data_IF_346939961984
#
_entry.id   IF_346939961984
#
_cell.length_a   1.000
_cell.length_b   1.000
_cell.length_c   1.000
_cell.angle_alpha   90.00
_cell.angle_beta   90.00
_cell.angle_gamma   90.00
#
_symmetry.space_group_name_H-M   'P 1'
#
loop_
_entity.id
_entity.type
_entity.pdbx_description
1 polymer ?
#
# COMPACT_ATOMS: atom_id res chain seq x y z
N UNK A 1 15.15 8.30 20.30
CA UNK A 1 14.10 8.48 19.66
C UNK A 1 14.51 7.03 18.23
N UNK A 2 13.26 6.47 18.56
CA UNK A 2 13.06 5.58 17.41
C UNK A 2 13.38 5.49 16.00
N UNK A 3 13.85 4.41 15.15
CA UNK A 3 14.10 4.77 13.55
C UNK A 3 12.61 4.25 13.09
N UNK A 4 12.52 5.01 11.58
CA UNK A 4 11.84 4.32 10.49
C UNK A 4 12.06 3.31 10.21
N UNK A 5 10.69 2.49 9.79
CA UNK A 5 11.18 1.23 9.15
C UNK A 5 10.89 1.32 7.70
N UNK A 6 12.00 0.97 7.15
CA UNK A 6 11.56 1.01 5.47
C UNK A 6 10.72 0.10 4.87
N UNK A 7 10.13 0.72 4.05
CA UNK A 7 8.92 -0.01 3.87
C UNK A 7 8.75 0.50 1.82
N UNK A 8 7.61 -0.14 1.44
CA UNK A 8 7.22 0.39 -0.08
C UNK A 8 5.22 0.23 0.29
N UNK A 9 5.11 1.20 -0.73
CA UNK A 9 4.02 1.13 -0.85
C UNK A 9 3.47 0.63 -2.52
N UNK A 10 2.10 0.45 -2.55
CA UNK A 10 1.92 0.19 -4.14
C UNK A 10 0.63 0.83 -4.41
N UNK A 11 0.70 1.63 -5.33
CA UNK A 11 -0.57 2.31 -6.05
C UNK A 11 -1.20 1.80 -7.37
N UNK A 12 -2.13 0.31 -7.26
CA UNK A 12 -2.36 -0.37 -8.26
C UNK A 12 -3.91 0.03 -8.97
N UNK A 13 -3.26 0.31 -10.56
CA UNK A 13 -4.33 1.03 -11.08
C UNK A 13 -5.13 0.26 -11.94
N UNK A 14 -5.75 -0.22 -12.29
CA UNK A 14 -6.73 -0.63 -13.56
C UNK A 14 -6.71 -0.14 -14.39
N UNK A 15 -7.32 -0.48 -15.93
CA UNK A 15 -7.49 0.07 -16.98
C UNK A 15 -8.26 1.31 -16.64
N UNK A 16 -9.23 1.43 -15.92
CA UNK A 16 -10.44 2.97 -15.76
C UNK A 16 -9.81 4.10 -14.88
N UNK A 17 -8.47 3.59 -14.67
CA UNK A 17 -7.98 4.38 -13.59
C UNK A 17 -8.20 4.85 -12.31
N UNK A 18 -8.88 2.99 -11.43
CA UNK A 18 -9.36 3.15 -10.06
C UNK A 18 -8.53 2.47 -9.47
N UNK A 19 -8.25 2.72 -8.09
CA UNK A 19 -7.20 2.69 -6.90
C UNK A 19 -7.35 1.11 -6.61
N UNK A 20 -6.74 -0.07 -6.56
CA UNK A 20 -7.13 -1.22 -5.39
C UNK A 20 -6.92 -0.74 -3.89
N UNK A 21 -7.70 -1.26 -3.39
CA UNK A 21 -7.86 -1.47 -1.54
C UNK A 21 -8.05 -2.82 -1.26
N UNK A 22 -7.28 -3.06 -0.01
CA UNK A 22 -7.88 -4.02 0.44
C UNK A 22 -8.16 -3.88 2.03
N UNK A 23 -9.16 -4.47 2.85
CA UNK A 23 -9.34 -4.51 4.05
C UNK A 23 -8.88 -5.35 5.14
N UNK A 24 -8.24 -4.84 6.08
CA UNK A 24 -6.67 -5.57 7.08
C UNK A 24 -8.15 -7.33 7.84
N UNK A 25 -7.29 -7.95 8.04
CA UNK A 25 -8.37 -9.17 8.70
C UNK A 25 -7.75 -8.44 10.06
N UNK A 26 -6.95 -7.82 10.66
CA UNK A 26 -6.31 -7.77 11.93
C UNK A 26 -7.11 -6.36 12.57
N UNK A 27 -7.47 -5.55 11.86
CA UNK A 27 -8.24 -4.59 11.81
C UNK A 27 -9.75 -4.23 11.46
N UNK A 28 -10.40 -5.29 11.91
CA UNK A 28 -12.16 -5.69 11.21
C UNK A 28 -13.01 -3.99 12.15
N UNK A 29 -12.47 -4.19 12.99
CA UNK A 29 -13.40 -2.75 13.51
C UNK A 29 -13.40 -1.59 13.27
N UNK A 30 -12.29 -1.01 12.59
CA UNK A 30 -11.96 -0.18 11.92
C UNK A 30 -12.27 0.21 10.39
N UNK A 31 -12.42 -0.30 10.03
CA UNK A 31 -13.91 -1.03 8.70
C UNK A 31 -12.28 -0.18 7.81
N UNK A 32 -11.67 -0.35 7.87
CA UNK A 32 -10.52 0.80 6.83
C UNK A 32 -9.80 -0.07 5.92
N UNK A 33 -9.83 0.10 4.90
CA UNK A 33 -9.30 0.32 3.35
C UNK A 33 -7.71 0.42 2.87
N UNK A 34 -6.92 0.16 2.98
CA UNK A 34 -5.55 0.37 2.54
C UNK A 34 -5.22 -0.52 0.58
N UNK A 35 -3.73 0.65 1.06
CA UNK A 35 -3.56 -0.09 -0.36
C UNK A 35 -2.65 -0.72 -0.16
N UNK A 36 -1.99 -1.62 -0.76
CA UNK A 36 -0.52 -2.80 -0.89
C UNK A 36 0.89 -1.69 0.17
N UNK A 37 1.15 -2.47 0.88
CA UNK A 37 2.43 -1.99 1.05
C UNK A 37 2.91 -3.18 2.24
N UNK A 38 4.66 -2.93 2.11
CA UNK A 38 5.27 -3.90 3.57
C UNK A 38 6.43 -3.45 3.32
N UNK A 39 7.57 -4.32 4.18
CA UNK A 39 9.20 -4.25 4.20
C UNK A 39 9.81 -4.21 3.57
N UNK A 40 11.00 -3.70 3.60
CA UNK A 40 11.83 -4.13 2.43
C UNK A 40 13.00 -4.85 3.23
N UNK A 41 13.28 -5.98 2.71
CA UNK A 41 14.27 -6.93 3.30
C UNK A 41 15.29 -6.48 2.88
N UNK A 42 16.77 -6.91 3.77
CA UNK A 42 17.93 -6.63 3.60
C UNK A 42 18.56 -7.05 2.28
N UNK A 43 18.99 -6.19 1.83
CA UNK A 43 19.78 -6.32 0.18
C UNK A 43 19.01 -6.24 -0.90
N UNK A 44 17.20 -6.30 -0.81
CA UNK A 44 16.68 -6.23 -1.30
C UNK A 44 16.50 -4.60 -2.05
N UNK A 45 16.35 -3.93 -3.43
CA UNK A 45 15.49 -2.91 -3.58
C UNK A 45 14.71 -1.98 -3.41
N UNK A 46 14.00 -1.43 -3.08
CA UNK A 46 11.99 -0.55 -3.09
C UNK A 46 11.69 -1.43 -4.00
N UNK A 47 12.38 -1.50 -5.14
CA UNK A 47 11.62 -1.65 -6.25
C UNK A 47 11.30 -3.30 -6.63
N UNK A 48 12.36 -4.02 -6.11
CA UNK A 48 12.24 -5.87 -5.81
C UNK A 48 11.03 -6.20 -4.41
N UNK A 49 11.34 -5.18 -3.65
CA UNK A 49 10.44 -5.24 -1.89
C UNK A 49 8.67 -4.62 -2.83
N UNK A 50 8.03 -3.73 -3.64
CA UNK A 50 7.05 -3.54 -4.04
C UNK A 50 6.13 -4.56 -4.99
N UNK A 51 7.51 -5.74 -6.14
CA UNK A 51 6.51 -6.32 -6.93
C UNK A 51 6.78 -8.04 -5.56
N UNK A 52 7.64 -8.14 -4.97
CA UNK A 52 7.63 -9.28 -3.92
C UNK A 52 6.37 -9.26 -2.78
N UNK A 53 6.04 -7.69 -2.66
CA UNK A 53 5.36 -7.69 -1.34
C UNK A 53 3.64 -7.44 -2.02
N UNK A 54 3.73 -7.26 -3.45
CA UNK A 54 2.51 -7.29 -3.97
C UNK A 54 1.96 -8.52 -4.62
N UNK A 55 2.92 -9.25 -4.73
CA UNK A 55 2.58 -10.89 -5.14
C UNK A 55 1.79 -11.39 -3.56
N UNK A 56 2.77 -11.07 -2.27
CA UNK A 56 2.72 -11.71 -1.46
C UNK A 56 0.95 -11.50 -0.67
N UNK A 57 0.52 -10.08 -1.06
CA UNK A 57 -0.47 -9.72 -0.37
C UNK A 57 -2.01 -9.84 -1.07
N UNK A 58 -1.49 -10.09 -3.14
CA UNK A 58 -2.57 -9.87 -3.61
C UNK A 58 -2.77 -11.25 -4.69
N UNK A 59 -1.91 -12.52 -4.60
CA UNK A 59 -1.80 -13.41 -5.06
C UNK A 59 -1.33 -13.31 -6.23
N UNK A 60 -0.40 -11.94 -6.75
CA UNK A 60 -0.21 -12.01 -8.56
C UNK A 60 1.08 -10.53 -8.11
N UNK A 61 1.70 -10.88 -8.79
CA UNK A 61 2.49 -9.89 -9.81
C UNK A 61 2.55 -9.42 -10.90
N UNK A 62 1.38 -9.58 -11.86
CA UNK A 62 0.99 -9.12 -12.83
C UNK A 62 0.80 -7.53 -12.65
N UNK A 63 1.49 -6.10 -13.07
CA UNK A 63 1.53 -5.77 -12.83
C UNK A 63 2.80 -4.41 -13.48
N UNK A 64 2.79 -3.53 -13.98
CA UNK A 64 4.26 -2.94 -14.43
C UNK A 64 3.91 -1.87 -13.98
N UNK A 65 5.54 -1.48 -12.51
CA UNK A 65 5.36 0.16 -12.53
C UNK A 65 6.08 0.69 -13.77
N UNK A 66 5.05 2.00 -13.73
CA UNK A 66 5.32 3.31 -14.55
C UNK A 66 5.91 4.48 -13.90
N UNK A 67 5.72 4.53 -12.40
CA UNK A 67 6.54 5.86 -11.37
C UNK A 67 6.96 5.49 -10.16
N UNK A 68 7.78 6.18 -9.69
CA UNK A 68 8.08 5.63 -8.10
C UNK A 68 7.98 6.98 -7.62
N UNK A 69 7.34 7.28 -5.96
CA UNK A 69 7.38 8.20 -5.73
C UNK A 69 8.82 9.47 -6.07
N UNK A 70 9.02 10.57 -5.80
CA UNK A 70 10.33 11.39 -5.85
C UNK A 70 10.69 10.99 -4.62
N UNK A 71 10.44 11.08 -3.40
CA UNK A 71 11.56 10.90 -2.06
C UNK A 71 10.30 9.96 -1.28
N UNK A 72 10.84 9.43 -0.37
CA UNK A 72 10.34 8.78 1.21
C UNK A 72 9.16 9.27 1.83
N UNK A 73 8.23 8.78 1.65
CA UNK A 73 7.54 9.24 2.89
C UNK A 73 7.10 8.98 3.89
N UNK A 74 7.03 9.82 4.89
CA UNK A 74 7.35 9.34 6.40
C UNK A 74 6.14 9.26 7.37
N UNK A 75 5.35 8.29 7.96
CA UNK A 75 3.92 8.81 8.81
C UNK A 75 4.47 8.20 10.36
N UNK A 76 3.84 8.61 11.44
CA UNK A 76 4.52 8.08 12.65
C UNK A 76 3.25 7.23 13.44
N UNK A 77 3.58 6.60 14.01
CA UNK A 77 2.55 4.91 14.66
C UNK A 77 1.61 5.85 15.80
N UNK A 78 0.85 6.07 16.20
CA UNK A 78 0.35 7.01 17.19
C UNK A 78 0.97 6.12 18.93
N UNK A 79 1.25 6.61 20.11
CA UNK A 79 1.95 6.15 21.05
C UNK A 79 1.29 4.97 21.55
N UNK A 80 -0.57 4.71 21.13
CA UNK A 80 -1.07 3.89 21.82
C UNK A 80 -0.65 2.48 21.09
N UNK A 81 -0.41 2.88 19.82
CA UNK A 81 -0.07 1.26 18.95
C UNK A 81 1.48 1.32 18.88
N UNK A 82 1.99 1.87 18.65
CA UNK A 82 3.53 2.19 18.73
C UNK A 82 4.18 0.84 19.21
N UNK A 83 3.86 0.52 20.55
CA UNK A 83 4.30 -0.36 21.61
C UNK A 83 3.83 -1.75 21.21
N UNK A 84 2.56 -2.12 19.93
CA UNK A 84 2.48 -3.34 19.71
C UNK A 84 2.77 -3.43 18.53
N UNK A 85 3.44 -3.21 17.28
CA UNK A 85 3.87 -3.29 16.36
C UNK A 85 5.26 -3.57 16.20
N UNK A 86 5.24 -4.29 15.59
CA UNK A 86 6.78 -4.66 15.11
C UNK A 86 8.29 -4.96 16.55
N UNK A 87 7.53 -4.91 17.58
CA UNK A 87 8.17 -5.66 18.75
C UNK A 87 8.73 -3.89 19.56
N UNK A 88 7.97 -2.90 18.77
CA UNK A 88 8.01 -1.26 19.27
C UNK A 88 9.13 -0.51 19.05
N UNK A 89 9.96 -1.32 17.94
CA UNK A 89 11.17 -1.10 17.74
C UNK A 89 11.63 0.30 16.58
N UNK A 90 9.68 0.89 16.34
CA UNK A 90 9.87 1.42 14.93
C UNK A 90 8.98 2.49 15.19
N UNK A 91 9.18 3.73 15.13
CA UNK A 91 8.12 4.95 15.43
C UNK A 91 7.26 5.10 14.59
N UNK A 92 7.52 4.56 13.65
CA UNK A 92 6.74 4.39 12.32
C UNK A 92 7.36 3.79 10.62
N UNK A 93 6.64 4.41 9.96
CA UNK A 93 7.32 4.09 8.61
C UNK A 93 7.62 5.02 7.70
N UNK A 94 8.83 4.69 7.19
CA UNK A 94 9.47 5.50 5.97
C UNK A 94 9.25 4.54 4.37
N UNK A 95 8.52 5.06 3.49
CA UNK A 95 7.94 4.23 2.59
C UNK A 95 8.48 4.59 1.23
N UNK A 96 8.94 4.32 0.21
CA UNK A 96 8.93 4.81 -1.33
C UNK A 96 7.54 4.02 -1.79
N UNK A 97 7.12 4.98 -2.62
CA UNK A 97 5.85 4.55 -3.16
C UNK A 97 5.84 4.23 -4.68
N UNK A 98 5.03 3.33 -5.10
CA UNK A 98 5.21 2.91 -6.80
C UNK A 98 3.70 2.84 -7.14
N UNK A 99 3.72 3.41 -8.56
CA UNK A 99 2.00 3.37 -9.54
C UNK A 99 2.32 2.31 -10.07
N UNK A 100 1.87 1.64 -10.18
CA UNK A 100 1.36 0.10 -11.18
C UNK A 100 0.39 0.08 -11.84
N UNK A 101 0.30 -0.45 -13.15
CA UNK A 101 -0.82 -0.50 -13.70
C UNK A 101 -1.13 -1.93 -13.92
N UNK A 102 -1.96 -2.65 -13.48
CA UNK A 102 -2.51 -3.85 -13.50
C UNK A 102 -2.63 -4.44 -14.81
N UNK A 103 -1.64 -5.85 -15.03
CA UNK A 103 -1.90 -6.42 -16.10
C UNK A 103 -2.82 -7.72 -16.58
N UNK A 104 -3.47 -7.78 -15.56
CA UNK A 104 -3.98 -9.16 -15.24
C UNK A 104 -5.33 -8.80 -15.18
N UNK A 105 -6.59 -9.59 -14.99
CA UNK A 105 -7.75 -9.66 -14.83
C UNK A 105 -8.28 -9.57 -13.10
N UNK A 106 -9.00 -9.72 -12.83
CA UNK A 106 -9.92 -8.90 -11.33
C UNK A 106 -9.91 -11.09 -10.71
N UNK A 107 -9.73 -11.68 -11.75
CA UNK A 107 -9.52 -13.54 -11.17
C UNK A 107 -8.33 -13.85 -10.89
N UNK A 108 -7.27 -13.16 -11.50
CA UNK A 108 -5.65 -13.63 -10.98
C UNK A 108 -5.42 -12.58 -9.51
N UNK A 109 -6.64 -12.25 -9.06
CA UNK A 109 -6.11 -11.28 -7.36
C UNK A 109 -6.77 -12.66 -6.31
N UNK A 110 -6.20 -13.20 -5.66
CA UNK A 110 -6.43 -14.05 -4.75
C UNK A 110 -5.60 -13.89 -3.27
N UNK A 111 -6.57 -13.43 -2.50
CA UNK A 111 -6.47 -12.97 -0.88
C UNK A 111 -6.01 -14.44 0.17
N UNK A 112 -6.48 -15.33 -0.67
CA UNK A 112 -5.79 -16.51 0.71
C UNK A 112 -4.32 -16.85 -0.26
N UNK A 113 -3.51 -16.30 0.62
CA UNK A 113 -2.04 -16.50 0.59
C UNK A 113 -1.86 -17.05 1.41
N UNK A 114 -0.38 -17.80 1.70
CA UNK A 114 0.39 -17.66 2.55
C UNK A 114 -0.12 -17.44 4.06
N UNK A 115 0.11 -16.25 3.85
CA UNK A 115 0.01 -15.47 5.01
C UNK A 115 -0.88 -14.46 4.92
N UNK A 116 -1.99 -14.68 4.61
CA UNK A 116 -3.35 -13.46 4.89
C UNK A 116 -3.34 -12.34 5.46
N UNK A 117 -3.34 -11.24 4.91
CA UNK A 117 -3.77 -9.96 5.49
C UNK A 117 -5.04 -9.50 5.61
N UNK A 118 -5.62 -10.11 4.27
CA UNK A 118 -7.17 -9.09 3.95
C UNK A 118 -7.58 -9.87 3.68
N UNK A 119 -9.42 -9.72 3.69
CA UNK A 119 -10.27 -10.61 3.82
C UNK A 119 -11.01 -9.86 2.71
N UNK A 120 -10.91 -8.80 1.86
CA UNK A 120 -12.25 -8.30 0.98
C UNK A 120 -11.21 -7.00 0.15
N UNK A 121 -11.47 -6.92 -0.81
CA UNK A 121 -10.81 -5.88 -1.74
C UNK A 121 -11.84 -5.29 -2.66
N UNK A 122 -11.05 -4.22 -3.52
CA UNK A 122 -12.12 -3.36 -4.20
C UNK A 122 -11.29 -2.45 -5.05
N UNK A 123 -11.83 -2.14 -6.32
CA UNK A 123 -11.53 -1.20 -7.23
C UNK A 123 -11.86 0.28 -6.51
N UNK A 124 -11.50 1.64 -6.19
CA UNK A 124 -12.17 2.77 -5.64
C UNK A 124 -11.68 3.91 -6.69
N UNK A 125 -11.99 4.71 -6.81
CA UNK A 125 -12.14 6.49 -7.45
C UNK A 125 -10.91 6.78 -6.51
N UNK A 126 -10.10 7.59 -6.89
CA UNK A 126 -8.08 7.23 -5.86
C UNK A 126 -9.03 8.68 -5.19
N UNK A 127 -9.82 9.50 -5.10
CA UNK A 127 -10.33 10.87 -4.52
C UNK A 127 -10.53 10.51 -2.97
N UNK A 128 -11.30 8.54 -3.33
CA UNK A 128 -11.74 8.16 -1.78
C UNK A 128 -10.75 8.36 -1.37
N UNK A 129 -9.77 7.76 -1.22
CA UNK A 129 -8.30 7.05 -0.90
C UNK A 129 -8.20 7.44 0.77
N UNK A 130 -8.30 8.80 1.07
CA UNK A 130 -8.18 9.91 2.28
C UNK A 130 -8.86 9.19 3.09
N UNK A 131 -10.37 9.14 3.04
CA UNK A 131 -11.62 8.31 3.64
C UNK A 131 -11.37 7.02 4.29
N UNK A 132 -11.03 6.36 3.25
CA UNK A 132 -11.02 5.24 3.67
C UNK A 132 -9.72 4.15 4.26
N UNK A 133 -8.25 4.82 4.46
CA UNK A 133 -7.80 4.46 5.12
C UNK A 133 -7.98 4.88 6.74
N UNK A 134 -7.08 4.61 7.44
CA UNK A 134 -7.39 4.86 9.01
C UNK A 134 -6.30 5.92 9.20
N UNK A 135 -7.03 6.70 10.07
CA UNK A 135 -6.91 8.09 10.59
C UNK A 135 -5.44 8.65 10.51
N UNK A 136 -4.65 7.76 11.34
CA UNK A 136 -3.40 8.15 11.50
C UNK A 136 -2.41 8.18 10.20
N UNK A 137 -2.94 7.61 9.18
CA UNK A 137 -2.30 7.40 7.43
C UNK A 137 -3.47 8.07 6.80
N UNK A 138 -3.99 9.00 7.02
CA UNK A 138 -4.59 9.90 6.30
C UNK A 138 -3.66 11.16 5.31
N UNK A 139 -2.85 11.74 6.06
CA UNK A 139 -1.44 12.38 5.78
C UNK A 139 -0.93 12.19 4.59
N UNK A 140 -0.71 10.88 4.84
CA UNK A 140 0.62 9.77 4.16
C UNK A 140 -0.37 9.83 2.76
N UNK A 141 -1.76 9.46 3.01
CA UNK A 141 -2.47 9.12 1.75
C UNK A 141 -3.40 10.52 0.75
N UNK A 142 -2.97 11.29 1.28
CA UNK A 142 -3.45 13.02 0.70
C UNK A 142 -2.22 13.25 -0.23
N UNK A 143 -1.03 12.91 0.46
CA UNK A 143 0.42 13.57 -0.10
C UNK A 143 0.66 12.10 -1.49
N UNK A 144 0.34 10.81 -1.35
CA UNK A 144 0.20 10.41 -1.94
C UNK A 144 -0.24 10.19 -3.26
N UNK A 145 -1.48 10.57 -3.52
CA UNK A 145 -2.59 10.99 -4.11
C UNK A 145 -2.07 12.65 -4.89
N UNK A 146 -1.78 13.43 -4.06
CA UNK A 146 -1.26 14.41 -4.77
C UNK A 146 -0.03 14.48 -5.34
N UNK A 147 0.74 13.77 -5.42
CA UNK A 147 1.69 13.11 -6.37
C UNK A 147 1.53 12.23 -7.69
N UNK A 148 0.66 11.44 -7.21
CA UNK A 148 0.12 10.51 -8.06
C UNK A 148 -1.04 11.05 -8.95
N UNK A 149 -2.14 11.66 -8.29
CA UNK A 149 -3.05 11.63 -9.06
C UNK A 149 -2.74 11.92 -10.57
N UNK A 150 -2.47 12.49 -11.11
CA UNK A 150 -2.12 12.67 -12.71
C UNK A 150 -1.68 11.22 -13.57
N UNK A 151 -1.79 10.47 -12.93
CA UNK A 151 -1.33 8.72 -13.55
C UNK A 151 -2.97 7.90 -12.97
N UNK A 152 -3.26 8.71 -12.15
CA UNK A 152 -5.07 7.95 -11.63
C UNK A 152 -5.87 8.49 -12.59
N UNK A 153 -5.69 7.88 -14.29
CA UNK A 153 -6.77 7.93 -15.53
C UNK A 153 -6.80 6.78 -16.11
N UNK A 154 -8.21 6.71 -17.04
CA UNK A 154 -8.38 5.42 -18.13
C UNK A 154 -6.87 5.29 -18.92
N UNK A 155 -6.73 3.76 -18.93
CA UNK A 155 -5.52 3.45 -19.87
C UNK A 155 -5.89 3.85 -21.42
N UNK A 156 -5.07 4.33 -22.22
CA UNK A 156 -5.34 4.94 -23.68
C UNK A 156 -5.87 3.23 -24.36
#
# INVERSE_FOLDING_TARGET
MLPYRPAVGIMLLNRQGEVFVARRIDLPMMSAWQMPQGGIDPGETPRQAALRELKEEIGTDKAEIFVESRGWLEYDLPADVAGGIWGGRYRGQRQKWFAMRFTGSDGDINLATEHPEFDAWQWVAPERLPELIVPFKRQLYIDILAEFHEYCTPAA
#
